data_IF_208549300008
#
_entry.id   IF_208549300008
#
_cell.length_a   1.000
_cell.length_b   1.000
_cell.length_c   1.000
_cell.angle_alpha   90.00
_cell.angle_beta   90.00
_cell.angle_gamma   90.00
#
_symmetry.space_group_name_H-M   'P 1'
#
loop_
_entity.id
_entity.type
_entity.pdbx_description
1 polymer ?
#
# COMPACT_ATOMS: atom_id res chain seq x y z
N UNK A 1 3.22 -12.51 11.51
CA UNK A 1 2.83 -11.86 10.07
C UNK A 1 1.58 -11.46 10.76
N UNK A 2 0.86 -10.36 9.89
CA UNK A 2 -0.30 -9.42 10.85
C UNK A 2 -1.77 -10.44 9.85
N UNK A 3 -1.11 -10.59 8.38
CA UNK A 3 -2.51 -10.95 7.38
C UNK A 3 -2.63 -12.66 7.54
N UNK A 4 -2.09 -13.47 8.22
CA UNK A 4 -1.90 -15.04 8.48
C UNK A 4 -2.53 -15.79 7.28
N UNK A 5 -1.93 -15.22 5.62
CA UNK A 5 -1.78 -15.87 4.71
C UNK A 5 -1.15 -17.20 5.02
N UNK A 6 -2.03 -18.53 4.58
CA UNK A 6 -1.35 -19.45 4.64
C UNK A 6 -0.34 -19.84 3.75
N UNK A 7 -0.42 -18.81 2.30
CA UNK A 7 0.34 -19.80 1.31
C UNK A 7 0.44 -20.87 0.84
N UNK A 8 1.50 -21.76 0.77
CA UNK A 8 2.49 -22.84 0.36
C UNK A 8 3.11 -23.02 1.54
N UNK A 9 2.99 -24.13 2.60
CA UNK A 9 3.61 -24.48 4.10
C UNK A 9 5.00 -24.71 3.59
N UNK A 10 6.34 -24.08 3.57
CA UNK A 10 7.59 -24.89 3.64
C UNK A 10 8.15 -24.17 1.75
N UNK A 11 7.42 -23.29 1.28
CA UNK A 11 7.84 -22.44 0.24
C UNK A 11 7.67 -21.12 0.77
N UNK A 12 9.33 -20.62 1.23
CA UNK A 12 9.30 -19.47 1.73
C UNK A 12 10.06 -18.06 0.58
N UNK A 13 9.76 -16.84 0.92
CA UNK A 13 10.00 -15.62 -0.29
C UNK A 13 10.80 -16.07 -0.93
N UNK A 14 12.45 -16.51 -0.79
CA UNK A 14 13.41 -16.68 -1.58
C UNK A 14 12.68 -18.08 -3.20
N UNK A 15 12.11 -18.94 -2.39
CA UNK A 15 11.42 -20.36 -3.18
C UNK A 15 10.54 -19.39 -4.28
N UNK A 16 9.73 -19.08 -3.38
CA UNK A 16 8.49 -17.98 -4.51
C UNK A 16 8.76 -16.64 -5.00
N UNK A 17 10.08 -16.14 -5.16
CA UNK A 17 10.50 -14.96 -6.00
C UNK A 17 11.13 -15.95 -7.10
N UNK A 18 11.66 -16.88 -7.35
CA UNK A 18 12.44 -17.87 -7.78
C UNK A 18 11.39 -18.31 -9.01
N UNK A 19 10.62 -18.89 -8.20
CA UNK A 19 9.70 -19.63 -9.04
C UNK A 19 8.60 -18.53 -9.69
N UNK A 20 8.66 -17.26 -9.29
CA UNK A 20 7.77 -16.11 -9.77
C UNK A 20 8.46 -15.77 -11.06
N UNK A 21 10.27 -15.39 -10.71
CA UNK A 21 11.10 -14.90 -12.01
C UNK A 21 11.03 -16.14 -13.20
N UNK A 22 10.63 -17.11 -12.89
CA UNK A 22 11.11 -18.08 -13.68
C UNK A 22 9.59 -18.61 -14.36
N UNK A 23 8.26 -18.11 -13.92
CA UNK A 23 7.10 -18.66 -14.83
C UNK A 23 5.91 -17.43 -14.73
N UNK A 24 6.83 -16.44 -14.17
CA UNK A 24 5.65 -14.97 -14.34
C UNK A 24 4.68 -14.65 -13.03
N UNK A 25 3.78 -15.81 -13.54
CA UNK A 25 2.37 -15.36 -12.45
C UNK A 25 2.30 -17.25 -11.76
N UNK A 26 1.44 -17.12 -10.80
CA UNK A 26 1.28 -18.44 -9.75
C UNK A 26 0.30 -19.44 -10.69
N UNK A 27 -0.44 -18.47 -11.93
CA UNK A 27 -1.13 -19.64 -12.71
C UNK A 27 0.03 -20.48 -13.86
N UNK A 28 0.87 -19.54 -14.33
CA UNK A 28 1.50 -20.22 -15.35
C UNK A 28 2.89 -21.00 -14.23
N UNK A 29 2.99 -21.04 -13.18
CA UNK A 29 3.56 -21.92 -12.36
C UNK A 29 2.43 -23.11 -12.30
N UNK A 30 1.80 -23.18 -12.04
CA UNK A 30 0.50 -23.95 -11.91
C UNK A 30 0.41 -25.17 -13.60
N UNK A 31 0.14 -24.15 -14.70
CA UNK A 31 0.26 -24.68 -16.34
C UNK A 31 2.00 -25.77 -16.33
N UNK A 32 3.13 -25.15 -15.65
CA UNK A 32 4.48 -25.33 -16.41
C UNK A 32 4.73 -26.34 -15.02
N UNK A 33 4.23 -26.67 -13.86
CA UNK A 33 4.88 -27.35 -12.72
C UNK A 33 5.27 -28.29 -13.03
N UNK A 34 5.01 -29.24 -13.87
CA UNK A 34 6.30 -30.42 -14.54
C UNK A 34 7.58 -29.83 -14.59
N UNK A 35 7.91 -28.70 -15.15
CA UNK A 35 9.22 -28.12 -15.26
C UNK A 35 10.37 -27.51 -14.20
N UNK A 36 9.18 -27.30 -12.87
CA UNK A 36 10.06 -27.15 -12.06
C UNK A 36 11.25 -28.37 -11.18
N UNK A 37 12.28 -27.97 -11.46
CA UNK A 37 13.36 -29.11 -11.12
C UNK A 37 13.21 -29.56 -9.27
N UNK A 38 12.58 -28.96 -8.69
CA UNK A 38 12.48 -29.50 -7.15
C UNK A 38 11.40 -30.21 -7.10
N UNK A 39 11.75 -31.78 -7.01
CA UNK A 39 10.38 -32.76 -6.82
C UNK A 39 9.66 -32.18 -5.25
N UNK A 40 10.65 -31.94 -4.27
CA UNK A 40 9.79 -31.24 -2.80
C UNK A 40 9.16 -30.18 -3.01
N UNK A 41 9.58 -29.30 -3.86
CA UNK A 41 8.33 -28.34 -4.38
C UNK A 41 6.99 -28.39 -5.05
N UNK A 42 7.46 -29.46 -6.11
CA UNK A 42 6.14 -29.69 -7.06
C UNK A 42 4.87 -30.15 -6.08
N UNK A 43 5.87 -31.30 -5.45
CA UNK A 43 4.37 -31.78 -4.26
C UNK A 43 3.92 -30.59 -3.46
N UNK A 44 4.80 -29.88 -2.64
CA UNK A 44 4.06 -28.78 -1.80
C UNK A 44 2.93 -28.05 -2.99
N UNK A 45 3.77 -27.66 -3.95
CA UNK A 45 2.67 -26.91 -4.90
C UNK A 45 0.96 -27.80 -5.18
N UNK A 46 1.46 -29.19 -5.67
CA UNK A 46 0.61 -29.76 -6.07
C UNK A 46 -0.76 -29.68 -4.80
N UNK A 47 -0.32 -29.79 -3.61
CA UNK A 47 -0.90 -30.15 -2.27
C UNK A 47 -1.74 -29.09 -1.61
N UNK A 48 -0.76 -27.84 -2.06
CA UNK A 48 -1.24 -26.60 -1.48
C UNK A 48 -1.67 -25.44 -2.25
N UNK A 49 -2.61 -26.21 -3.34
CA UNK A 49 -3.19 -25.65 -4.32
C UNK A 49 -4.08 -24.97 -4.12
N UNK A 50 -4.95 -24.78 -3.41
CA UNK A 50 -5.59 -24.08 -3.38
C UNK A 50 -5.78 -23.28 -2.41
N UNK A 51 -4.64 -23.79 -0.92
CA UNK A 51 -4.06 -22.05 0.04
C UNK A 51 -3.48 -21.26 -0.84
N UNK A 52 -2.47 -21.76 -1.80
CA UNK A 52 -1.73 -20.76 -2.77
C UNK A 52 -3.27 -19.88 -3.35
N UNK A 53 -3.90 -20.34 -3.87
CA UNK A 53 -4.92 -19.49 -4.81
C UNK A 53 -5.67 -18.68 -3.99
N UNK A 54 -6.44 -19.11 -2.55
CA UNK A 54 -6.98 -18.11 -1.45
C UNK A 54 -6.15 -17.41 -1.13
N UNK A 55 -4.75 -17.51 -0.80
CA UNK A 55 -3.99 -16.38 -0.63
C UNK A 55 -3.60 -15.37 -1.67
N UNK A 56 -3.33 -15.61 -2.85
CA UNK A 56 -3.47 -14.71 -3.75
C UNK A 56 -4.60 -13.96 -4.01
N UNK A 57 -5.94 -14.32 -3.75
CA UNK A 57 -6.99 -13.81 -3.96
C UNK A 57 -7.23 -12.68 -2.64
N UNK A 58 -7.00 -13.27 -1.34
CA UNK A 58 -7.01 -12.02 -0.46
C UNK A 58 -6.06 -11.20 -0.32
N UNK A 59 -4.64 -11.30 -0.62
CA UNK A 59 -3.66 -10.78 -1.00
C UNK A 59 -4.30 -9.46 -2.21
N UNK A 60 -4.79 -9.84 -2.76
CA UNK A 60 -5.28 -9.00 -4.37
C UNK A 60 -6.12 -7.89 -3.90
N UNK A 61 -5.66 -6.68 -4.21
CA UNK A 61 -6.34 -5.26 -3.82
C UNK A 61 -6.98 -5.57 -4.83
N UNK A 62 -8.48 -5.44 -4.09
CA UNK A 62 -9.44 -4.96 -5.78
C UNK A 62 -9.74 -3.33 -5.95
N UNK A 63 -9.29 -3.01 -7.48
CA UNK A 63 -9.50 -1.57 -7.69
C UNK A 63 -10.83 -1.40 -8.59
N UNK A 64 -11.41 -1.96 -8.63
CA UNK A 64 -12.80 -1.97 -9.61
C UNK A 64 -14.24 -2.26 -8.70
N UNK A 65 -13.98 -1.78 -7.56
CA UNK A 65 -15.21 -1.49 -6.72
C UNK A 65 -15.95 -0.51 -6.99
N UNK A 66 -17.28 -0.43 -7.49
CA UNK A 66 -18.19 0.31 -7.87
C UNK A 66 -18.62 1.10 -6.44
N UNK A 67 -18.30 2.65 -6.37
CA UNK A 67 -18.56 3.19 -5.71
C UNK A 67 -19.51 4.25 -6.07
N UNK A 68 -20.70 4.60 -5.96
CA UNK A 68 -21.51 5.52 -5.52
C UNK A 68 -21.22 6.99 -5.44
N UNK A 69 -20.16 7.72 -5.23
CA UNK A 69 -19.67 8.95 -4.71
C UNK A 69 -19.11 9.73 -5.66
N UNK A 70 -20.30 11.20 -5.20
CA UNK A 70 -20.08 12.49 -5.61
C UNK A 70 -18.19 12.60 -5.29
N UNK A 71 -17.02 12.93 -5.81
CA UNK A 71 -15.90 13.24 -5.58
C UNK A 71 -16.11 14.72 -5.10
N UNK A 72 -16.82 15.79 -5.64
CA UNK A 72 -16.94 17.66 -5.30
C UNK A 72 -18.02 17.32 -4.10
N UNK A 73 -18.45 16.54 -3.55
CA UNK A 73 -19.10 16.66 -2.07
C UNK A 73 -18.19 16.09 -0.59
N UNK A 74 -17.34 15.71 -1.17
CA UNK A 74 -15.87 15.14 0.02
C UNK A 74 -14.98 16.08 -0.26
N UNK A 75 -15.04 17.63 -0.85
CA UNK A 75 -14.24 18.51 -0.82
C UNK A 75 -14.05 18.96 0.76
N UNK A 76 -12.76 18.70 0.79
CA UNK A 76 -12.35 19.69 2.71
C UNK A 76 -12.89 21.05 2.81
N UNK A 77 -13.91 21.55 3.35
CA UNK A 77 -13.97 22.83 3.09
C UNK A 77 -13.66 23.94 4.63
N UNK A 78 -12.92 22.59 5.23
CA UNK A 78 -12.63 23.97 7.00
C UNK A 78 -13.29 22.95 7.66
N UNK A 79 -13.04 23.05 9.02
CA UNK A 79 -13.07 22.66 10.31
C UNK A 79 -14.30 23.63 10.68
N UNK A 80 -15.52 22.86 10.87
CA UNK A 80 -16.57 23.08 11.57
C UNK A 80 -16.31 23.86 13.32
N UNK A 81 -16.92 25.27 13.49
CA UNK A 81 -16.00 25.75 14.98
C UNK A 81 -17.02 24.77 15.66
N UNK A 82 -17.99 23.80 15.82
CA UNK A 82 -18.56 23.15 16.87
C UNK A 82 -17.56 21.75 16.86
N UNK A 83 -16.86 21.46 16.31
CA UNK A 83 -15.79 20.49 16.71
C UNK A 83 -15.29 20.80 17.80
N UNK A 84 -14.75 22.35 17.95
CA UNK A 84 -13.96 22.78 19.37
C UNK A 84 -14.49 22.11 20.81
N UNK A 85 -15.77 21.76 20.57
CA UNK A 85 -16.79 21.61 22.06
C UNK A 85 -16.68 19.66 21.90
N UNK A 86 -16.60 19.20 20.85
CA UNK A 86 -16.30 18.03 20.61
C UNK A 86 -14.84 17.50 21.18
N UNK A 87 -13.64 18.14 20.74
CA UNK A 87 -12.34 18.14 21.29
C UNK A 87 -12.06 18.43 22.98
N UNK A 88 -12.82 19.71 23.05
CA UNK A 88 -12.41 19.65 25.07
C UNK A 88 -13.30 18.77 25.67
N UNK A 89 -14.35 18.18 24.99
CA UNK A 89 -15.28 16.93 26.09
C UNK A 89 -14.31 16.21 26.10
N UNK A 90 -13.69 15.52 24.84
CA UNK A 90 -12.54 14.24 25.06
C UNK A 90 -10.98 14.57 25.31
N UNK A 91 -11.16 16.04 25.62
CA UNK A 91 -9.72 16.36 26.17
C UNK A 91 -8.73 16.42 25.12
N UNK A 92 -9.15 16.52 24.20
CA UNK A 92 -8.32 16.50 22.46
C UNK A 92 -7.72 17.90 22.70
N UNK A 93 -7.09 18.71 23.91
CA UNK A 93 -6.67 20.02 23.99
C UNK A 93 -5.65 20.49 23.01
N UNK A 94 -4.17 19.50 22.88
CA UNK A 94 -3.38 19.94 21.33
C UNK A 94 -3.74 19.85 20.19
N UNK A 95 -4.94 18.97 20.41
CA UNK A 95 -5.93 19.12 18.34
C UNK A 95 -6.25 20.37 18.71
N UNK A 96 -7.08 20.26 19.61
CA UNK A 96 -7.71 21.54 19.35
C UNK A 96 -6.92 22.83 19.10
N UNK A 97 -6.19 23.29 19.41
CA UNK A 97 -5.03 24.19 19.73
C UNK A 97 -3.89 24.04 17.98
N UNK A 98 -3.86 23.00 16.98
CA UNK A 98 -3.06 22.71 16.26
C UNK A 98 -4.45 22.86 14.90
N UNK A 99 -5.74 22.77 15.19
CA UNK A 99 -6.50 23.18 14.03
C UNK A 99 -6.92 24.39 14.00
N UNK A 100 -7.18 24.98 15.43
CA UNK A 100 -7.88 26.36 15.09
C UNK A 100 -6.75 27.58 15.96
N UNK A 101 -5.68 27.53 15.99
CA UNK A 101 -4.81 28.12 16.74
C UNK A 101 -4.33 28.69 15.37
N UNK A 102 -4.37 30.12 15.13
CA UNK A 102 -3.49 30.53 13.53
C UNK A 102 -1.97 30.74 14.12
N UNK A 103 -1.03 30.44 13.21
CA UNK A 103 -0.42 30.86 12.97
C UNK A 103 0.27 31.15 10.97
N UNK A 104 -0.51 32.80 11.27
CA UNK A 104 0.45 32.41 9.34
C UNK A 104 1.50 32.38 9.12
N UNK A 105 1.59 31.24 8.00
CA UNK A 105 2.68 31.78 7.19
C UNK A 105 2.57 31.45 6.21
N UNK A 106 2.27 32.62 5.47
CA UNK A 106 2.20 33.13 4.45
C UNK A 106 3.65 32.03 3.64
N UNK A 107 3.37 30.94 2.89
CA UNK A 107 4.47 30.93 1.72
C UNK A 107 4.58 31.36 0.83
N UNK A 108 5.30 32.25 0.67
CA UNK A 108 5.88 33.05 -0.27
C UNK A 108 6.69 32.05 -1.17
N UNK A 109 6.07 31.33 -2.44
CA UNK A 109 7.02 31.12 -3.31
C UNK A 109 7.28 32.12 -4.26
N UNK A 110 8.92 33.16 -3.50
CA UNK A 110 10.08 33.48 -4.86
C UNK A 110 10.27 32.35 -5.56
N UNK A 111 9.86 32.13 -6.93
CA UNK A 111 10.40 31.94 -7.73
C UNK A 111 11.33 32.89 -8.48
N UNK A 112 12.79 32.58 -8.32
CA UNK A 112 13.93 32.96 -8.56
C UNK A 112 14.10 32.10 -9.84
N UNK A 113 13.72 33.17 -10.91
CA UNK A 113 14.15 32.75 -12.78
C UNK A 113 15.92 32.72 -12.15
N UNK A 114 16.56 31.52 -13.03
CA UNK A 114 17.80 31.25 -12.94
C UNK A 114 19.48 32.05 -13.51
N UNK A 115 20.19 32.52 -12.62
CA UNK A 115 21.52 32.29 -13.20
C UNK A 115 22.52 31.04 -13.06
N UNK A 116 23.28 30.98 -14.19
CA UNK A 116 24.36 29.83 -14.41
C UNK A 116 25.35 30.47 -13.81
N UNK A 117 26.13 29.81 -12.98
CA UNK A 117 27.61 29.95 -13.30
C UNK A 117 28.32 28.96 -12.38
N UNK A 118 28.92 27.70 -13.20
CA UNK A 118 30.56 27.31 -12.89
C UNK A 118 30.42 26.75 -11.84
N UNK A 119 30.62 25.45 -11.93
CA UNK A 119 31.89 24.38 -11.38
C UNK A 119 33.05 25.21 -10.36
N UNK A 120 32.39 24.04 -9.03
CA UNK A 120 33.42 23.81 -8.15
C UNK A 120 33.28 22.57 -7.06
N UNK A 121 34.12 22.41 -6.84
CA UNK A 121 34.20 20.69 -5.95
C UNK A 121 33.52 19.33 -7.39
N UNK A 122 34.07 18.30 -7.84
CA UNK A 122 35.59 17.72 -6.62
C UNK A 122 35.07 17.85 -5.43
#
# INVERSE_FOLDING_TARGET
>A
PSDHYPGASGIGPKTACKLIHQFGTIEKIYENIDKIDSIKVKEILKKEKDNVFISKKLATIMIDVEIDLDIKKLMFKGFNKNLINFLEKYQMNTLTKRIFKEKAVERKQEIKKGESDQIGLF
#
